data_IF_379238292372
#
_entry.id   IF_379238292372
#
_cell.length_a   1.000
_cell.length_b   1.000
_cell.length_c   1.000
_cell.angle_alpha   90.00
_cell.angle_beta   90.00
_cell.angle_gamma   90.00
#
_symmetry.space_group_name_H-M   'P 1'
#
loop_
_entity.id
_entity.type
_entity.pdbx_description
1 polymer ?
2 non-polymer ?
#
# COMPACT_ATOMS: atom_id res chain seq x y z
N UNK A 2 17.89 6.86 -10.37
CA UNK A 2 16.77 5.96 -10.81
C UNK A 2 16.05 5.33 -9.62
N UNK A 3 14.98 4.61 -9.93
CA UNK A 3 14.19 3.93 -8.91
C UNK A 3 14.97 2.75 -8.35
N UNK A 4 15.81 2.15 -9.19
CA UNK A 4 16.59 1.00 -8.75
C UNK A 4 17.83 1.33 -7.92
N UNK A 5 18.30 2.57 -8.02
CA UNK A 5 19.43 3.01 -7.21
C UNK A 5 18.82 3.27 -5.83
N UNK A 6 17.64 3.90 -5.83
CA UNK A 6 16.90 4.22 -4.62
C UNK A 6 16.55 2.92 -3.87
N UNK A 7 16.14 1.90 -4.62
CA UNK A 7 15.80 0.60 -4.04
C UNK A 7 17.03 -0.02 -3.40
N UNK A 8 18.13 0.03 -4.14
CA UNK A 8 19.41 -0.51 -3.71
C UNK A 8 19.87 0.15 -2.41
N UNK A 9 19.84 1.48 -2.39
CA UNK A 9 20.25 2.26 -1.23
C UNK A 9 19.42 1.95 0.00
N UNK A 10 18.10 1.90 -0.18
CA UNK A 10 17.15 1.63 0.90
C UNK A 10 17.43 0.37 1.71
N UNK A 11 18.10 -0.60 1.10
CA UNK A 11 18.42 -1.85 1.77
C UNK A 11 19.33 -1.64 2.97
N UNK A 12 20.09 -0.54 2.96
CA UNK A 12 21.00 -0.26 4.05
C UNK A 12 20.54 0.87 4.97
N UNK A 13 19.27 1.26 4.83
CA UNK A 13 18.69 2.33 5.63
C UNK A 13 18.56 1.99 7.12
N UNK A 14 18.94 2.95 7.96
CA UNK A 14 18.87 2.79 9.41
C UNK A 14 18.37 4.08 10.06
N UNK A 15 17.48 4.79 9.36
CA UNK A 15 16.95 6.07 9.83
C UNK A 15 15.94 6.03 10.99
N UNK A 16 15.26 4.91 11.19
CA UNK A 16 14.31 4.82 12.29
C UNK A 16 14.53 3.53 13.06
N UNK A 17 14.00 3.47 14.28
CA UNK A 17 14.15 2.30 15.15
C UNK A 17 13.62 0.98 14.59
N UNK A 18 12.83 1.04 13.51
CA UNK A 18 12.29 -0.17 12.93
C UNK A 18 13.35 -1.04 12.29
N UNK A 19 14.56 -0.50 12.17
CA UNK A 19 15.67 -1.23 11.58
C UNK A 19 16.18 -2.33 12.50
N UNK A 20 15.97 -2.14 13.80
CA UNK A 20 16.43 -3.08 14.82
C UNK A 20 15.87 -4.49 14.67
N UNK A 21 14.55 -4.60 14.51
CA UNK A 21 13.95 -5.92 14.38
C UNK A 21 13.88 -6.53 13.00
N UNK A 22 14.06 -5.74 11.95
CA UNK A 22 13.97 -6.24 10.59
C UNK A 22 15.00 -7.29 10.15
N UNK A 23 14.63 -8.02 9.10
CA UNK A 23 15.44 -9.06 8.48
C UNK A 23 15.82 -8.48 7.13
N UNK A 24 14.79 -8.10 6.38
CA UNK A 24 14.95 -7.49 5.07
C UNK A 24 14.07 -6.25 4.97
N UNK A 25 14.51 -5.27 4.19
CA UNK A 25 13.70 -4.08 4.00
C UNK A 25 12.83 -4.32 2.76
N UNK A 26 11.54 -4.08 2.92
CA UNK A 26 10.58 -4.26 1.84
C UNK A 26 10.31 -2.90 1.18
N UNK A 27 11.18 -2.52 0.27
CA UNK A 27 11.08 -1.25 -0.43
C UNK A 27 9.88 -1.14 -1.38
N UNK A 28 9.67 -2.17 -2.21
CA UNK A 28 8.56 -2.16 -3.15
C UNK A 28 8.88 -2.87 -4.46
N UNK A 29 7.85 -3.18 -5.24
CA UNK A 29 8.04 -3.84 -6.53
C UNK A 29 6.90 -3.65 -7.51
N UNK A 30 7.15 -4.05 -8.76
CA UNK A 30 6.14 -3.92 -9.80
C UNK A 30 6.61 -3.06 -10.95
N UNK A 31 5.64 -2.50 -11.68
CA UNK A 31 5.89 -1.64 -12.83
C UNK A 31 6.50 -0.30 -12.38
N UNK A 32 7.70 0.03 -12.89
CA UNK A 32 8.38 1.29 -12.54
C UNK A 32 7.70 2.54 -13.09
N UNK A 33 6.83 2.36 -14.08
CA UNK A 33 6.11 3.47 -14.68
C UNK A 33 4.63 3.11 -14.60
N UNK A 34 4.24 2.63 -13.43
CA UNK A 34 2.87 2.22 -13.17
C UNK A 34 1.88 3.38 -13.09
N UNK A 35 0.68 3.15 -13.62
CA UNK A 35 -0.39 4.14 -13.55
C UNK A 35 -1.01 4.02 -12.16
N UNK A 36 -1.05 2.80 -11.63
CA UNK A 36 -1.60 2.54 -10.31
C UNK A 36 -0.54 2.10 -9.30
N UNK A 37 -0.52 2.78 -8.16
CA UNK A 37 0.39 2.48 -7.07
C UNK A 37 -0.48 2.11 -5.88
N UNK A 38 -0.09 1.05 -5.17
CA UNK A 38 -0.82 0.57 -4.01
C UNK A 38 0.07 0.72 -2.79
N UNK A 39 -0.41 1.46 -1.79
CA UNK A 39 0.35 1.66 -0.56
C UNK A 39 -0.37 1.14 0.68
N UNK A 40 0.30 0.25 1.41
CA UNK A 40 -0.25 -0.30 2.63
C UNK A 40 0.42 0.30 3.86
N UNK A 41 0.16 -0.30 5.02
CA UNK A 41 0.70 0.13 6.31
C UNK A 41 2.19 -0.16 6.46
N UNK A 42 2.50 -1.45 6.58
CA UNK A 42 3.88 -1.88 6.73
C UNK A 42 3.92 -3.37 6.44
N UNK A 43 5.12 -3.94 6.28
CA UNK A 43 5.27 -5.38 6.00
C UNK A 43 4.96 -6.32 7.17
N UNK A 44 4.81 -7.61 6.85
CA UNK A 44 4.55 -8.63 7.85
C UNK A 44 5.61 -9.73 7.85
N UNK A 45 5.29 -10.86 8.47
CA UNK A 45 6.18 -12.03 8.59
C UNK A 45 6.88 -12.45 7.29
N UNK A 46 6.08 -12.89 6.32
CA UNK A 46 6.63 -13.35 5.05
C UNK A 46 7.28 -12.23 4.25
N UNK A 47 6.79 -11.01 4.43
CA UNK A 47 7.35 -9.85 3.73
C UNK A 47 8.74 -9.56 4.28
N UNK A 48 8.87 -9.68 5.59
CA UNK A 48 10.13 -9.45 6.27
C UNK A 48 11.16 -10.49 5.87
N UNK A 49 10.69 -11.71 5.63
CA UNK A 49 11.57 -12.80 5.25
C UNK A 49 12.02 -12.78 3.81
N UNK A 50 11.11 -12.44 2.89
CA UNK A 50 11.44 -12.40 1.46
C UNK A 50 11.89 -11.04 0.92
N UNK A 51 11.54 -9.96 1.62
CA UNK A 51 11.91 -8.64 1.15
C UNK A 51 10.95 -8.14 0.07
N UNK A 52 9.91 -8.93 -0.18
CA UNK A 52 8.89 -8.59 -1.17
C UNK A 52 7.61 -8.19 -0.46
N UNK A 53 6.91 -7.16 -0.98
CA UNK A 53 5.66 -6.67 -0.39
C UNK A 53 4.47 -7.56 -0.72
N UNK A 54 3.55 -7.69 0.24
CA UNK A 54 2.34 -8.49 0.07
C UNK A 54 2.54 -9.89 -0.54
N UNK A 55 3.15 -10.78 0.23
CA UNK A 55 3.40 -12.15 -0.21
C UNK A 55 2.83 -13.18 0.77
N UNK A 56 2.44 -12.70 1.95
CA UNK A 56 1.86 -13.57 2.96
C UNK A 56 0.37 -13.77 2.78
N UNK A 57 -0.29 -14.24 3.84
CA UNK A 57 -1.74 -14.50 3.83
C UNK A 57 -2.57 -13.35 3.25
N UNK A 58 -2.34 -12.13 3.72
CA UNK A 58 -3.09 -10.96 3.24
C UNK A 58 -2.68 -10.58 1.81
N UNK A 59 -1.38 -10.71 1.53
CA UNK A 59 -0.87 -10.41 0.20
C UNK A 59 -1.47 -11.33 -0.85
N UNK A 60 -1.75 -12.57 -0.45
CA UNK A 60 -2.34 -13.54 -1.36
C UNK A 60 -3.79 -13.14 -1.64
N UNK A 61 -4.40 -12.45 -0.68
CA UNK A 61 -5.76 -11.97 -0.85
C UNK A 61 -5.69 -10.84 -1.89
N UNK A 62 -4.78 -9.89 -1.66
CA UNK A 62 -4.58 -8.75 -2.55
C UNK A 62 -4.48 -9.22 -4.01
N UNK A 63 -3.73 -10.30 -4.22
CA UNK A 63 -3.54 -10.89 -5.55
C UNK A 63 -4.89 -11.29 -6.14
N UNK A 64 -5.69 -11.98 -5.32
CA UNK A 64 -7.01 -12.43 -5.72
C UNK A 64 -7.95 -11.27 -6.03
N UNK A 65 -7.96 -10.28 -5.15
CA UNK A 65 -8.80 -9.10 -5.32
C UNK A 65 -8.43 -8.39 -6.63
N UNK A 66 -7.13 -8.34 -6.91
CA UNK A 66 -6.59 -7.70 -8.11
C UNK A 66 -7.00 -8.39 -9.41
N UNK A 67 -6.78 -9.70 -9.49
CA UNK A 67 -7.13 -10.44 -10.69
C UNK A 67 -8.64 -10.51 -10.90
N UNK A 68 -9.39 -10.39 -9.81
CA UNK A 68 -10.85 -10.41 -9.87
C UNK A 68 -11.39 -9.14 -10.52
N UNK A 69 -10.50 -8.20 -10.81
CA UNK A 69 -10.89 -6.95 -11.45
C UNK A 69 -10.16 -6.79 -12.78
N UNK A 70 -9.42 -7.83 -13.16
CA UNK A 70 -8.68 -7.81 -14.41
C UNK A 70 -7.40 -6.99 -14.35
N UNK A 71 -6.89 -6.74 -13.14
CA UNK A 71 -5.68 -5.95 -12.96
C UNK A 71 -4.46 -6.81 -12.66
N UNK A 72 -3.54 -6.96 -13.63
CA UNK A 72 -2.33 -7.77 -13.44
C UNK A 72 -1.35 -7.14 -12.45
N UNK A 73 -1.02 -7.88 -11.39
CA UNK A 73 -0.11 -7.42 -10.34
C UNK A 73 1.22 -6.82 -10.82
N UNK A 74 1.81 -7.42 -11.86
CA UNK A 74 3.09 -6.94 -12.39
C UNK A 74 3.02 -5.55 -13.04
N UNK A 75 1.83 -5.12 -13.42
CA UNK A 75 1.67 -3.81 -14.05
C UNK A 75 1.39 -2.68 -13.07
N UNK A 76 1.40 -3.00 -11.77
CA UNK A 76 1.18 -1.99 -10.74
C UNK A 76 2.40 -1.94 -9.83
N UNK A 77 2.48 -0.91 -8.99
CA UNK A 77 3.60 -0.80 -8.07
C UNK A 77 3.05 -0.87 -6.66
N UNK A 78 3.64 -1.73 -5.84
CA UNK A 78 3.19 -1.92 -4.47
C UNK A 78 4.26 -1.62 -3.41
N UNK A 79 3.85 -0.96 -2.33
CA UNK A 79 4.72 -0.60 -1.19
C UNK A 79 3.88 -0.37 0.06
N UNK A 80 4.50 0.18 1.09
CA UNK A 80 3.85 0.50 2.35
C UNK A 80 4.42 1.83 2.86
N UNK A 81 3.80 2.38 3.89
CA UNK A 81 4.23 3.63 4.50
C UNK A 81 5.66 3.48 5.03
N UNK A 82 5.90 2.36 5.71
CA UNK A 82 7.22 2.03 6.24
C UNK A 82 7.71 0.78 5.50
N UNK A 83 9.03 0.64 5.39
CA UNK A 83 9.63 -0.49 4.68
C UNK A 83 10.09 -1.65 5.56
N UNK A 84 10.28 -1.39 6.85
CA UNK A 84 10.74 -2.42 7.77
C UNK A 84 9.64 -2.93 8.69
N UNK A 85 9.64 -4.24 8.93
CA UNK A 85 8.63 -4.86 9.78
C UNK A 85 8.69 -4.45 11.25
N UNK A 86 7.71 -3.65 11.68
CA UNK A 86 7.64 -3.19 13.07
C UNK A 86 7.36 -4.36 14.00
N UNK A 87 7.94 -4.34 15.21
CA UNK A 87 7.77 -5.40 16.21
C UNK A 87 6.35 -5.93 16.39
N UNK A 88 6.20 -7.25 16.23
CA UNK A 88 4.91 -7.95 16.36
C UNK A 88 3.79 -7.45 15.43
N UNK A 89 4.19 -6.94 14.26
CA UNK A 89 3.27 -6.41 13.24
C UNK A 89 2.43 -5.21 13.65
N UNK A 90 2.89 -4.46 14.65
CA UNK A 90 2.15 -3.29 15.10
C UNK A 90 2.22 -2.24 14.02
N UNK A 91 1.29 -1.30 14.02
CA UNK A 91 1.31 -0.23 13.03
C UNK A 91 2.50 0.65 13.34
N UNK A 92 3.04 1.34 12.33
CA UNK A 92 4.19 2.22 12.56
C UNK A 92 3.80 3.49 13.31
N UNK A 93 4.70 3.94 14.18
CA UNK A 93 4.50 5.16 14.96
C UNK A 93 4.70 6.37 14.02
N UNK A 94 3.97 7.48 14.26
CA UNK A 94 4.08 8.69 13.42
C UNK A 94 5.51 9.14 13.19
N UNK A 95 6.34 8.76 14.15
CA UNK A 95 7.78 9.00 14.23
C UNK A 95 8.45 8.43 12.98
N UNK A 96 8.45 7.10 12.94
CA UNK A 96 9.03 6.30 11.87
C UNK A 96 8.29 6.48 10.55
N UNK A 97 7.01 6.83 10.63
CA UNK A 97 6.18 7.03 9.44
C UNK A 97 6.62 8.29 8.69
N UNK A 98 7.00 9.32 9.43
CA UNK A 98 7.43 10.58 8.85
C UNK A 98 8.80 10.43 8.19
N UNK A 99 9.72 9.81 8.92
CA UNK A 99 11.09 9.58 8.45
C UNK A 99 11.17 8.72 7.20
N UNK A 100 10.57 7.54 7.26
CA UNK A 100 10.58 6.60 6.14
C UNK A 100 9.91 7.16 4.90
N UNK A 101 8.81 7.86 5.12
CA UNK A 101 8.05 8.44 4.04
C UNK A 101 8.77 9.61 3.35
N UNK A 102 9.54 10.37 4.13
CA UNK A 102 10.30 11.51 3.61
C UNK A 102 11.53 11.01 2.87
N UNK A 103 12.08 9.91 3.36
CA UNK A 103 13.27 9.31 2.77
C UNK A 103 13.01 8.48 1.52
N UNK A 104 11.87 7.79 1.47
CA UNK A 104 11.56 6.91 0.34
C UNK A 104 10.23 7.06 -0.39
N UNK A 105 9.12 7.00 0.34
CA UNK A 105 7.81 7.08 -0.29
C UNK A 105 7.66 8.25 -1.26
N UNK A 106 7.94 9.46 -0.81
CA UNK A 106 7.82 10.65 -1.65
C UNK A 106 8.59 10.57 -2.98
N UNK A 107 9.81 10.05 -2.93
CA UNK A 107 10.63 9.92 -4.13
C UNK A 107 10.12 8.80 -5.03
N UNK A 108 9.58 7.75 -4.42
CA UNK A 108 9.04 6.63 -5.18
C UNK A 108 7.86 7.13 -5.99
N UNK A 109 7.01 7.93 -5.35
CA UNK A 109 5.84 8.50 -6.00
C UNK A 109 6.27 9.45 -7.13
N UNK A 110 7.29 10.24 -6.85
CA UNK A 110 7.82 11.21 -7.80
C UNK A 110 8.37 10.53 -9.06
N UNK A 111 9.17 9.48 -8.86
CA UNK A 111 9.78 8.72 -9.95
C UNK A 111 8.80 7.89 -10.79
N UNK A 112 7.82 7.28 -10.13
CA UNK A 112 6.83 6.44 -10.81
C UNK A 112 5.69 7.23 -11.45
N UNK A 113 5.37 8.38 -10.86
CA UNK A 113 4.31 9.26 -11.36
C UNK A 113 2.99 8.53 -11.62
N UNK A 114 2.44 7.84 -10.60
CA UNK A 114 1.17 7.12 -10.80
C UNK A 114 0.03 8.12 -10.98
N UNK A 115 -1.04 7.67 -11.63
CA UNK A 115 -2.19 8.54 -11.85
C UNK A 115 -3.25 8.27 -10.79
N UNK A 116 -3.16 7.10 -10.16
CA UNK A 116 -4.08 6.70 -9.11
C UNK A 116 -3.30 6.04 -7.97
N UNK A 117 -3.55 6.49 -6.74
CA UNK A 117 -2.91 5.92 -5.57
C UNK A 117 -3.98 5.24 -4.72
N UNK A 118 -3.82 3.94 -4.49
CA UNK A 118 -4.77 3.24 -3.66
C UNK A 118 -4.14 2.91 -2.31
N UNK A 119 -4.48 3.69 -1.28
CA UNK A 119 -3.94 3.45 0.06
C UNK A 119 -4.75 2.34 0.74
N UNK A 120 -4.04 1.38 1.34
CA UNK A 120 -4.64 0.25 2.04
C UNK A 120 -4.56 0.39 3.55
N UNK A 121 -5.70 0.67 4.18
CA UNK A 121 -5.74 0.83 5.62
C UNK A 121 -5.74 2.28 6.09
N UNK A 122 -6.02 2.47 7.38
CA UNK A 122 -6.07 3.80 8.00
C UNK A 122 -4.74 4.54 8.00
N UNK A 123 -3.64 3.84 8.26
CA UNK A 123 -2.32 4.47 8.28
C UNK A 123 -1.99 5.12 6.94
N UNK A 124 -2.09 4.35 5.86
CA UNK A 124 -1.81 4.84 4.51
C UNK A 124 -2.76 5.96 4.11
N UNK A 125 -4.05 5.78 4.40
CA UNK A 125 -5.07 6.78 4.06
C UNK A 125 -4.80 8.10 4.76
N UNK A 126 -4.37 8.02 6.02
CA UNK A 126 -4.06 9.21 6.81
C UNK A 126 -2.89 9.98 6.24
N UNK A 127 -2.08 9.32 5.43
CA UNK A 127 -0.94 9.96 4.82
C UNK A 127 -1.34 10.84 3.63
N UNK A 128 -2.20 10.31 2.76
CA UNK A 128 -2.66 11.04 1.58
C UNK A 128 -3.77 12.04 1.81
N UNK A 129 -4.52 11.86 2.90
CA UNK A 129 -5.61 12.77 3.22
C UNK A 129 -5.16 13.95 4.07
N UNK A 130 -4.00 13.78 4.70
CA UNK A 130 -3.42 14.83 5.53
C UNK A 130 -4.13 15.10 6.84
N UNK A 131 -4.74 14.07 7.42
CA UNK A 131 -5.44 14.20 8.69
C UNK A 131 -5.90 12.86 9.25
N UNK A 132 -6.16 12.83 10.55
CA UNK A 132 -6.65 11.62 11.21
C UNK A 132 -7.96 11.22 10.54
N UNK A 133 -8.14 9.93 10.31
CA UNK A 133 -9.34 9.49 9.63
C UNK A 133 -9.79 8.07 9.96
N UNK A 134 -11.04 7.78 9.62
CA UNK A 134 -11.63 6.47 9.84
C UNK A 134 -11.68 5.76 8.49
N UNK A 135 -10.99 4.63 8.41
CA UNK A 135 -10.95 3.85 7.18
C UNK A 135 -12.35 3.46 6.66
N UNK A 136 -13.26 3.15 7.57
CA UNK A 136 -14.62 2.78 7.20
C UNK A 136 -15.39 3.92 6.53
N UNK A 137 -14.97 5.16 6.78
CA UNK A 137 -15.64 6.31 6.19
C UNK A 137 -15.05 6.83 4.89
N UNK A 138 -13.73 6.78 4.76
CA UNK A 138 -13.06 7.26 3.55
C UNK A 138 -12.99 6.21 2.45
N UNK A 139 -13.06 4.96 2.86
CA UNK A 139 -13.05 3.79 2.00
C UNK A 139 -14.05 3.90 0.83
N UNK A 140 -13.56 3.69 -0.39
CA UNK A 140 -14.42 3.74 -1.56
C UNK A 140 -14.80 5.09 -2.14
N UNK A 141 -14.14 6.15 -1.69
CA UNK A 141 -14.41 7.50 -2.17
C UNK A 141 -13.14 8.11 -2.76
N UNK A 142 -13.31 8.92 -3.81
CA UNK A 142 -12.19 9.55 -4.49
C UNK A 142 -11.71 10.83 -3.83
N UNK A 143 -10.39 10.92 -3.68
CA UNK A 143 -9.78 12.10 -3.09
C UNK A 143 -8.74 12.64 -4.06
N UNK A 144 -7.88 13.53 -3.56
CA UNK A 144 -6.84 14.15 -4.36
C UNK A 144 -5.66 14.54 -3.49
N UNK A 145 -4.46 14.24 -3.98
CA UNK A 145 -3.20 14.53 -3.29
C UNK A 145 -2.16 14.91 -4.35
N UNK A 146 -1.72 16.17 -4.31
CA UNK A 146 -0.74 16.72 -5.25
C UNK A 146 -1.08 16.44 -6.72
N UNK A 147 -2.36 16.57 -7.05
CA UNK A 147 -2.79 16.35 -8.41
C UNK A 147 -3.11 14.92 -8.78
N UNK A 148 -2.84 13.98 -7.87
CA UNK A 148 -3.13 12.59 -8.16
C UNK A 148 -4.36 12.08 -7.41
N UNK A 149 -5.10 11.20 -8.07
CA UNK A 149 -6.33 10.62 -7.53
C UNK A 149 -6.09 9.52 -6.48
N UNK A 150 -6.58 9.76 -5.27
CA UNK A 150 -6.44 8.80 -4.19
C UNK A 150 -7.76 8.06 -3.98
N UNK A 151 -7.68 6.76 -3.71
CA UNK A 151 -8.87 5.95 -3.50
C UNK A 151 -8.65 4.93 -2.38
N UNK A 152 -8.90 5.34 -1.13
CA UNK A 152 -8.72 4.45 0.02
C UNK A 152 -9.58 3.19 0.01
N UNK A 153 -9.00 2.11 0.51
CA UNK A 153 -9.66 0.81 0.58
C UNK A 153 -9.21 0.04 1.81
N UNK A 154 -10.05 -0.89 2.24
CA UNK A 154 -9.74 -1.72 3.39
C UNK A 154 -8.49 -2.52 3.07
N UNK A 155 -7.66 -2.72 4.08
CA UNK A 155 -6.45 -3.50 3.95
C UNK A 155 -6.86 -4.98 3.96
N UNK A 156 -6.24 -5.82 3.12
CA UNK A 156 -6.53 -7.25 3.03
C UNK A 156 -6.54 -7.97 4.39
N UNK A 157 -5.66 -7.54 5.29
CA UNK A 157 -5.57 -8.13 6.63
C UNK A 157 -6.85 -7.89 7.41
N UNK A 158 -7.47 -6.75 7.15
CA UNK A 158 -8.72 -6.38 7.79
C UNK A 158 -9.82 -7.35 7.35
N UNK A 159 -9.73 -7.82 6.11
CA UNK A 159 -10.70 -8.76 5.55
C UNK A 159 -10.53 -10.14 6.17
N UNK A 160 -9.30 -10.49 6.54
CA UNK A 160 -9.04 -11.78 7.18
C UNK A 160 -9.59 -11.76 8.61
N UNK A 161 -9.56 -10.59 9.23
CA UNK A 161 -10.04 -10.41 10.60
C UNK A 161 -11.57 -10.31 10.67
N UNK A 162 -12.18 -9.99 9.54
CA UNK A 162 -13.63 -9.86 9.39
C UNK A 162 -13.91 -10.52 8.03
N UNK A 163 -13.89 -11.86 8.00
CA UNK A 163 -14.11 -12.73 6.83
C UNK A 163 -15.53 -12.86 6.27
N UNK A 164 -16.50 -12.24 6.93
CA UNK A 164 -17.90 -12.27 6.51
C UNK A 164 -18.12 -12.11 5.00
N UNK A 165 -18.98 -12.95 4.43
CA UNK A 165 -19.31 -12.90 3.00
C UNK A 165 -20.68 -12.24 2.79
N UNK A 166 -21.28 -11.77 3.89
CA UNK A 166 -22.58 -11.11 3.88
C UNK A 166 -22.59 -9.81 3.07
N UNK A 167 -23.77 -9.42 2.55
CA UNK A 167 -23.81 -8.17 1.77
C UNK A 167 -23.43 -6.96 2.63
N UNK A 168 -22.65 -6.05 2.04
CA UNK A 168 -22.21 -4.86 2.74
C UNK A 168 -21.03 -5.11 3.67
N UNK A 169 -20.51 -6.33 3.65
CA UNK A 169 -19.38 -6.71 4.48
C UNK A 169 -18.10 -6.20 3.83
N UNK A 170 -17.04 -5.99 4.63
CA UNK A 170 -15.76 -5.50 4.10
C UNK A 170 -15.30 -6.21 2.82
N UNK A 171 -15.50 -7.52 2.75
CA UNK A 171 -15.12 -8.27 1.55
C UNK A 171 -15.96 -7.86 0.35
N UNK A 172 -17.27 -7.73 0.57
CA UNK A 172 -18.18 -7.34 -0.50
C UNK A 172 -17.87 -5.93 -0.99
N UNK A 173 -17.67 -5.01 -0.05
CA UNK A 173 -17.36 -3.62 -0.37
C UNK A 173 -16.04 -3.52 -1.12
N UNK A 174 -15.06 -4.32 -0.71
CA UNK A 174 -13.74 -4.34 -1.34
C UNK A 174 -13.84 -4.74 -2.81
N UNK A 175 -14.67 -5.75 -3.08
CA UNK A 175 -14.90 -6.25 -4.42
C UNK A 175 -15.46 -5.12 -5.27
N UNK A 176 -16.42 -4.37 -4.73
CA UNK A 176 -17.01 -3.24 -5.44
C UNK A 176 -15.96 -2.15 -5.71
N UNK A 177 -15.16 -1.85 -4.69
CA UNK A 177 -14.11 -0.84 -4.77
C UNK A 177 -13.06 -1.11 -5.86
N UNK A 178 -12.59 -2.36 -5.93
CA UNK A 178 -11.59 -2.71 -6.93
C UNK A 178 -12.13 -2.55 -8.36
N UNK A 179 -13.43 -2.81 -8.54
CA UNK A 179 -14.07 -2.65 -9.85
C UNK A 179 -14.04 -1.16 -10.18
N UNK A 180 -14.31 -0.34 -9.17
CA UNK A 180 -14.32 1.11 -9.31
C UNK A 180 -12.93 1.63 -9.70
N UNK A 181 -11.89 0.96 -9.20
CA UNK A 181 -10.52 1.33 -9.52
C UNK A 181 -10.28 0.94 -10.99
N UNK A 182 -10.79 -0.22 -11.38
CA UNK A 182 -10.64 -0.68 -12.75
C UNK A 182 -11.32 0.26 -13.75
N UNK A 183 -12.54 0.71 -13.46
CA UNK A 183 -13.21 1.62 -14.38
C UNK A 183 -12.44 2.94 -14.48
N UNK A 184 -11.90 3.39 -13.35
CA UNK A 184 -11.13 4.64 -13.30
C UNK A 184 -9.82 4.55 -14.08
N UNK A 185 -9.18 3.38 -14.03
CA UNK A 185 -7.93 3.11 -14.72
C UNK A 185 -8.13 3.16 -16.23
N UNK A 186 -9.18 2.49 -16.69
CA UNK A 186 -9.52 2.42 -18.11
C UNK A 186 -10.00 3.74 -18.72
N UNK A 187 -10.20 4.74 -17.87
CA UNK A 187 -10.66 6.05 -18.32
C UNK A 187 -9.57 7.11 -18.15
N UNK A 188 -8.31 6.67 -18.15
CA UNK A 188 -7.19 7.59 -17.99
C UNK A 188 -6.49 8.00 -19.29
N UNK A 189 -6.16 9.29 -19.43
CA UNK A 189 -5.48 9.85 -20.61
C UNK A 189 -4.04 9.34 -20.75
X LIG B 1 13.25 0.94 7.45
X LIG B 1 12.76 3.05 9.06
X LIG B 1 14.64 3.22 7.13
X LIG B 1 12.03 3.12 6.47
X LIG B 1 13.10 4.76 7.61
X LIG B 1 13.68 1.95 5.51
X LIG B 1 11.23 1.74 8.06
X LIG B 1 14.67 1.87 8.94
#
# INVERSE_FOLDING_TARGET
XTLELLQAQAQNCTACRLMEGRTRVVFGEGNPDAKLMIVGEGPGEEEDKTGRPFVGKAGQLLNRILEAAGIPREEVYITNIVKCRPPQNRAPLPDEAKICTDKWLLKQIELIAPQIIVPLGAVAAEFFLGEKVSITKVRGKWYEWHGIKVFPMFHPAYLLRNPSRAPGSPKHLTWLDIQEVKRALDALPPKERRPVKAVSQEPLF
SF4 FE1 FE2 FE3 FE4 S1 S2 S3 S4
#
